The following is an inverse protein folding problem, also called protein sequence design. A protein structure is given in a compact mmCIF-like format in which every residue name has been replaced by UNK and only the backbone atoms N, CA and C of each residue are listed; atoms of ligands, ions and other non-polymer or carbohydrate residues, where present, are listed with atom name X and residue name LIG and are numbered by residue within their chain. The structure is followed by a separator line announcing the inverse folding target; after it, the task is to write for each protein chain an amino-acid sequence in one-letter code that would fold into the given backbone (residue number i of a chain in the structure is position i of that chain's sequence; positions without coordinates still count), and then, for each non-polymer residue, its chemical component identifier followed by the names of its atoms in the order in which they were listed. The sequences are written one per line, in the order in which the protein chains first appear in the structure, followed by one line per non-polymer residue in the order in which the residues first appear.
data_IF_749012646572
#
_entry.id   IF_749012646572
#
_cell.length_a   1.000
_cell.length_b   1.000
_cell.length_c   1.000
_cell.angle_alpha   90.00
_cell.angle_beta   90.00
_cell.angle_gamma   90.00
#
_symmetry.space_group_name_H-M   'P 1'
#
loop_
_entity.id
_entity.type
_entity.pdbx_description
1 polymer ?
#
# COMPACT_ATOMS: atom_id res chain seq x y z
N UNK A 1 -53.72 -25.80 -22.97
CA UNK A 1 -52.79 -25.48 -22.37
C UNK A 1 -53.44 -25.07 -21.30
N UNK A 2 -53.43 -25.48 -20.13
CA UNK A 2 -53.77 -25.62 -18.86
C UNK A 2 -53.15 -24.35 -17.74
N UNK A 3 -54.11 -23.34 -17.00
CA UNK A 3 -53.58 -22.16 -16.39
C UNK A 3 -52.66 -22.35 -15.62
N UNK A 4 -52.23 -23.29 -14.99
CA UNK A 4 -51.15 -24.05 -14.70
C UNK A 4 -49.72 -23.93 -15.19
N UNK A 5 -49.81 -24.51 -16.39
CA UNK A 5 -48.44 -24.13 -17.16
C UNK A 5 -48.11 -23.21 -17.61
N UNK A 6 -48.89 -21.97 -18.06
CA UNK A 6 -48.64 -20.88 -18.26
C UNK A 6 -48.06 -19.92 -17.06
N UNK A 7 -48.49 -20.28 -16.05
CA UNK A 7 -47.79 -19.83 -14.67
C UNK A 7 -46.29 -20.09 -14.59
N UNK A 8 -46.44 -21.48 -14.43
CA UNK A 8 -44.92 -22.16 -14.25
C UNK A 8 -43.68 -21.55 -15.91
N UNK A 9 -44.14 -21.39 -16.96
CA UNK A 9 -43.40 -20.91 -17.68
C UNK A 9 -43.22 -19.37 -17.16
N UNK A 10 -43.72 -18.73 -17.12
CA UNK A 10 -43.56 -16.82 -16.84
C UNK A 10 -42.85 -16.66 -15.26
N UNK A 11 -43.31 -17.76 -14.58
CA UNK A 11 -42.41 -18.15 -13.41
C UNK A 11 -40.87 -18.04 -13.45
N UNK A 12 -40.65 -18.94 -14.65
CA UNK A 12 -39.65 -19.50 -15.16
C UNK A 12 -38.26 -18.52 -16.15
N UNK A 13 -39.71 -17.96 -16.83
CA UNK A 13 -38.79 -16.55 -17.47
C UNK A 13 -38.69 -14.91 -16.21
N UNK A 14 -39.30 -14.91 -15.46
CA UNK A 14 -38.98 -13.92 -14.17
C UNK A 14 -37.58 -14.29 -13.31
N UNK A 15 -37.61 -15.55 -13.45
CA UNK A 15 -36.12 -16.25 -12.62
C UNK A 15 -34.99 -15.74 -13.50
N UNK A 16 -35.28 -16.33 -15.07
CA UNK A 16 -34.22 -16.05 -15.54
C UNK A 16 -33.93 -14.68 -16.31
N UNK A 17 -34.43 -14.07 -16.01
CA UNK A 17 -34.74 -12.09 -16.15
C UNK A 17 -34.01 -11.81 -14.93
N UNK A 18 -34.46 -12.36 -13.55
CA UNK A 18 -33.39 -11.92 -12.35
C UNK A 18 -32.45 -12.14 -12.18
N UNK A 19 -32.28 -13.36 -12.54
CA UNK A 19 -30.47 -14.09 -12.57
C UNK A 19 -29.56 -13.10 -13.40
N UNK A 20 -30.20 -12.36 -14.70
CA UNK A 20 -29.52 -11.87 -15.53
C UNK A 20 -29.30 -10.91 -15.42
N UNK A 21 -30.03 -9.89 -14.47
CA UNK A 21 -29.87 -8.75 -14.02
C UNK A 21 -29.15 -8.88 -12.97
N UNK A 22 -29.31 -9.44 -11.63
CA UNK A 22 -28.02 -9.95 -10.79
C UNK A 22 -26.72 -9.94 -11.58
N UNK A 23 -26.58 -10.81 -12.27
CA UNK A 23 -25.30 -10.77 -13.07
C UNK A 23 -24.53 -9.29 -13.44
N UNK A 24 -25.11 -9.21 -14.49
CA UNK A 24 -25.03 -7.39 -14.74
C UNK A 24 -24.73 -6.77 -13.93
N UNK A 25 -25.40 -6.71 -12.78
CA UNK A 25 -25.31 -5.66 -11.25
C UNK A 25 -24.25 -6.12 -10.53
N UNK A 26 -23.93 -7.46 -10.58
CA UNK A 26 -22.57 -8.00 -9.73
C UNK A 26 -21.51 -7.48 -10.72
N UNK A 27 -21.55 -7.31 -11.86
CA UNK A 27 -20.61 -6.83 -12.53
C UNK A 27 -20.22 -5.20 -12.86
N UNK A 28 -21.12 -4.48 -12.58
CA UNK A 28 -21.06 -3.18 -12.42
C UNK A 28 -20.42 -2.89 -10.77
N UNK A 29 -20.85 -3.66 -9.76
CA UNK A 29 -20.52 -3.22 -8.59
C UNK A 29 -19.07 -3.69 -8.46
N UNK A 30 -18.49 -4.92 -8.89
CA UNK A 30 -17.03 -5.78 -9.29
C UNK A 30 -16.23 -4.28 -10.33
N UNK A 31 -16.43 -3.98 -11.49
CA UNK A 31 -15.91 -2.58 -12.22
C UNK A 31 -15.83 -1.64 -11.30
N UNK A 32 -16.38 -1.07 -10.48
CA UNK A 32 -16.51 0.43 -9.41
C UNK A 32 -15.23 -0.44 -8.44
N UNK A 33 -15.60 -1.38 -7.71
CA UNK A 33 -14.23 -1.73 -6.78
C UNK A 33 -12.88 -2.27 -7.61
N UNK A 34 -13.05 -1.92 -8.93
CA UNK A 34 -11.59 -1.90 -9.79
C UNK A 34 -11.38 -0.84 -10.18
N UNK A 35 -12.14 0.41 -10.15
CA UNK A 35 -11.86 1.95 -10.71
C UNK A 35 -11.97 2.00 -12.50
N UNK A 36 -12.94 0.68 -12.59
CA UNK A 36 -13.20 0.52 -14.35
C UNK A 36 -14.39 1.30 -14.34
N UNK A 37 -14.25 2.38 -14.47
CA UNK A 37 -15.72 3.69 -14.87
C UNK A 37 -16.23 3.44 -16.22
N UNK A 38 -15.30 3.31 -16.67
CA UNK A 38 -16.18 2.99 -18.17
C UNK A 38 -17.12 1.52 -18.45
N UNK A 39 -16.28 0.42 -17.95
CA UNK A 39 -16.62 -0.63 -17.95
C UNK A 39 -17.67 -1.04 -16.75
N UNK A 40 -17.84 -0.43 -15.72
CA UNK A 40 -18.90 -0.27 -15.26
C UNK A 40 -20.03 0.45 -15.61
N UNK A 41 -20.21 1.98 -16.46
CA UNK A 41 -21.04 2.38 -16.98
C UNK A 41 -21.46 1.03 -18.00
N UNK A 42 -21.15 1.00 -19.00
CA UNK A 42 -21.27 -0.23 -20.27
C UNK A 42 -22.25 -1.21 -19.57
N UNK A 43 -21.60 -1.89 -18.67
CA UNK A 43 -22.69 -2.91 -18.62
C UNK A 43 -23.55 -1.82 -17.31
N UNK A 44 -23.72 -1.51 -16.54
CA UNK A 44 -25.00 -0.79 -16.45
C UNK A 44 -25.85 -0.17 -17.23
N UNK A 45 -25.37 0.43 -18.54
CA UNK A 45 -26.62 0.30 -20.04
C UNK A 45 -26.93 -1.19 -20.36
N UNK A 46 -26.56 -2.06 -20.22
CA UNK A 46 -27.36 -3.69 -20.41
C UNK A 46 -28.41 -3.86 -19.21
N UNK A 47 -29.00 -3.30 -18.24
CA UNK A 47 -29.60 -3.29 -17.68
C UNK A 47 -31.04 -2.86 -18.05
N UNK A 48 -31.27 -1.93 -18.74
CA UNK A 48 -31.94 -1.32 -19.66
C UNK A 48 -32.84 -2.27 -20.90
N UNK A 49 -31.75 -3.30 -21.26
CA UNK A 49 -32.01 -4.28 -22.14
C UNK A 49 -33.04 -5.45 -21.76
N UNK A 50 -32.98 -5.61 -20.37
CA UNK A 50 -33.67 -6.50 -19.58
C UNK A 50 -35.09 -6.50 -19.58
N UNK A 51 -36.09 -7.31 -20.11
CA UNK A 51 -38.03 -7.17 -19.98
C UNK A 51 -38.30 -6.97 -18.38
N UNK A 52 -37.58 -6.32 -17.54
CA UNK A 52 -37.94 -6.29 -15.91
C UNK A 52 -37.71 -4.79 -15.99
N UNK A 53 -38.72 -4.20 -15.48
CA UNK A 53 -38.78 -2.51 -15.24
C UNK A 53 -38.15 -2.55 -13.92
N UNK A 54 -37.79 -3.72 -12.62
CA UNK A 54 -37.35 -2.94 -11.68
C UNK A 54 -36.04 -2.79 -11.87
N UNK A 55 -35.53 -3.95 -12.75
CA UNK A 55 -33.92 -4.03 -13.57
C UNK A 55 -33.40 -2.91 -14.21
N UNK A 56 -34.63 -2.25 -15.63
CA UNK A 56 -34.25 -1.08 -16.45
C UNK A 56 -34.14 0.19 -15.96
N UNK A 57 -34.99 0.14 -14.15
CA UNK A 57 -34.97 1.71 -13.94
C UNK A 57 -34.35 1.69 -12.26
N UNK A 58 -35.11 1.15 -11.41
CA UNK A 58 -34.18 1.17 -10.12
C UNK A 58 -33.18 0.77 -9.88
N UNK A 59 -32.74 -0.34 -10.52
CA UNK A 59 -31.45 -0.91 -10.25
C UNK A 59 -30.44 -0.26 -11.87
N UNK A 60 -30.69 0.44 -12.49
CA UNK A 60 -30.24 1.12 -13.38
C UNK A 60 -29.55 2.35 -12.72
N UNK A 61 -31.01 2.88 -12.72
CA UNK A 61 -30.62 4.55 -11.44
C UNK A 61 -29.80 4.21 -10.50
N UNK A 62 -29.38 3.10 -9.41
CA UNK A 62 -28.73 3.11 -8.28
C UNK A 62 -27.61 2.83 -9.42
N UNK A 63 -27.38 2.05 -10.51
CA UNK A 63 -25.81 1.76 -11.05
C UNK A 63 -25.07 3.41 -11.22
N UNK A 64 -26.06 3.85 -11.70
CA UNK A 64 -25.57 5.22 -12.35
C UNK A 64 -25.08 5.90 -10.80
N UNK A 65 -26.35 6.11 -9.85
CA UNK A 65 -25.53 6.70 -8.71
C UNK A 65 -23.77 6.10 -7.79
N UNK A 66 -23.75 4.70 -8.04
CA UNK A 66 -22.90 4.44 -7.41
C UNK A 66 -21.67 4.70 -8.33
N UNK A 67 -21.72 4.77 -9.67
CA UNK A 67 -20.66 5.17 -10.69
C UNK A 67 -19.81 6.53 -10.02
N UNK A 68 -21.14 7.28 -9.70
CA UNK A 68 -20.73 9.04 -9.59
C UNK A 68 -20.02 9.13 -8.50
N UNK A 69 -20.97 8.34 -6.73
CA UNK A 69 -20.13 8.49 -5.70
C UNK A 69 -18.62 7.45 -5.64
N UNK A 70 -18.86 6.26 -6.88
CA UNK A 70 -17.33 5.80 -6.92
C UNK A 70 -16.36 6.78 -7.46
N UNK A 71 -16.42 7.45 -8.41
CA UNK A 71 -15.85 8.61 -9.18
C UNK A 71 -15.48 9.58 -8.50
N UNK A 72 -16.26 10.17 -7.48
CA UNK A 72 -16.03 11.10 -6.52
C UNK A 72 -15.26 10.51 -4.99
N UNK A 73 -15.06 9.54 -4.98
CA UNK A 73 -14.04 9.01 -3.88
C UNK A 73 -13.03 8.37 -4.55
N UNK A 74 -13.01 8.54 -5.20
CA UNK A 74 -11.50 8.15 -6.34
C UNK A 74 -10.56 10.05 -6.49
N UNK A 75 -11.61 10.80 -6.84
CA UNK A 75 -10.78 11.95 -7.04
C UNK A 75 -10.47 12.47 -5.73
N UNK A 76 -10.76 11.71 -4.94
CA UNK A 76 -10.01 11.97 -3.19
C UNK A 76 -8.63 11.42 -2.97
N UNK A 77 -8.38 10.44 -3.92
CA UNK A 77 -6.70 10.03 -3.97
C UNK A 77 -6.29 11.23 -4.87
N UNK A 78 -6.82 11.60 -5.59
CA UNK A 78 -5.95 12.83 -6.56
C UNK A 78 -4.46 13.48 -6.14
N UNK A 79 -4.94 14.31 -5.22
CA UNK A 79 -4.18 14.90 -4.61
C UNK A 79 -2.91 14.18 -3.68
N UNK A 80 -3.44 12.87 -3.40
CA UNK A 80 -2.09 11.45 -3.11
C UNK A 80 -1.05 11.32 -3.69
N UNK A 81 -1.83 10.92 -4.93
CA UNK A 81 -0.75 10.68 -6.10
C UNK A 81 -0.44 11.58 -6.88
N UNK A 82 -0.63 12.49 -6.83
CA UNK A 82 -0.03 13.86 -7.22
C UNK A 82 1.43 14.08 -6.13
N UNK A 83 1.25 14.06 -4.62
CA UNK A 83 2.20 14.09 -4.13
C UNK A 83 3.13 12.97 -3.85
N UNK A 84 2.67 11.58 -3.87
CA UNK A 84 3.69 10.91 -4.52
C UNK A 84 4.69 10.84 -5.54
N UNK A 85 4.14 11.28 -6.51
CA UNK A 85 4.49 11.95 -7.75
C UNK A 85 5.67 12.66 -7.77
N UNK A 86 5.49 13.82 -6.75
CA UNK A 86 6.70 14.40 -6.00
C UNK A 86 7.93 14.36 -6.16
N UNK A 87 7.97 12.34 -5.17
CA UNK A 87 9.07 12.23 -4.68
C UNK A 87 9.09 12.80 -2.91
N UNK A 88 10.19 11.89 -2.31
CA UNK A 88 10.78 12.06 -1.15
C UNK A 88 10.37 11.97 -0.13
N UNK A 89 10.81 11.74 0.95
CA UNK A 89 9.96 10.82 2.01
C UNK A 89 8.69 11.07 2.72
N UNK A 90 8.98 12.42 3.10
CA UNK A 90 7.59 13.65 3.60
C UNK A 90 6.37 13.51 2.72
N UNK A 91 6.57 13.18 1.34
CA UNK A 91 5.75 13.19 0.21
C UNK A 91 4.92 11.59 0.67
N UNK A 92 5.75 10.84 0.48
CA UNK A 92 5.29 9.13 0.29
C UNK A 92 4.74 9.20 1.38
N UNK A 93 5.57 9.34 2.96
CA UNK A 93 4.40 9.48 3.86
C UNK A 93 2.96 10.00 4.08
N UNK A 94 3.17 11.46 3.61
CA UNK A 94 1.71 11.88 3.63
C UNK A 94 0.67 10.98 2.62
N UNK A 95 1.46 10.57 1.42
CA UNK A 95 0.45 9.72 0.43
C UNK A 95 -0.50 8.22 0.91
N UNK A 96 0.64 7.45 2.14
CA UNK A 96 0.09 6.50 2.87
C UNK A 96 -1.29 7.29 3.43
N UNK A 97 -0.70 8.41 4.59
CA UNK A 97 -1.24 8.63 5.75
C UNK A 97 -2.99 9.18 5.01
N UNK A 98 -2.83 9.98 3.49
CA UNK A 98 -4.03 10.66 2.89
C UNK A 98 -4.57 8.96 2.58
N UNK A 99 -4.22 7.77 2.01
CA UNK A 99 -4.93 7.49 1.17
C UNK A 99 -5.38 5.94 2.63
N UNK A 100 -4.59 6.03 3.54
CA UNK A 100 -5.13 5.34 4.53
C UNK A 100 -6.32 5.78 4.95
N UNK A 101 -7.20 6.82 5.16
CA UNK A 101 -7.95 7.28 5.77
C UNK A 101 -9.74 6.99 4.53
N UNK A 102 -9.13 5.95 3.80
CA UNK A 102 -10.23 5.91 2.78
C UNK A 102 -10.79 4.70 3.47
N UNK A 103 -12.35 4.82 4.21
CA UNK A 103 -12.52 3.53 4.71
C UNK A 103 -12.84 1.89 3.45
N UNK A 104 -12.96 1.09 4.20
CA UNK A 104 -12.74 -0.58 3.48
C UNK A 104 -14.63 -0.46 2.49
N UNK A 105 -14.86 -0.23 3.04
CA UNK A 105 -16.42 0.33 1.99
C UNK A 105 -16.58 0.78 1.19
N UNK A 106 -15.38 2.06 1.06
CA UNK A 106 -15.82 2.56 -0.23
C UNK A 106 -15.23 1.87 -1.35
N UNK A 107 -15.71 2.53 -2.30
CA UNK A 107 -15.15 2.01 -4.21
C UNK A 107 -13.72 2.09 -4.58
N UNK A 108 -13.12 3.41 -3.59
CA UNK A 108 -12.02 3.93 -3.91
C UNK A 108 -11.05 2.66 -3.09
N UNK A 109 -11.22 2.18 -2.10
CA UNK A 109 -10.80 1.18 -0.96
C UNK A 109 -9.53 0.51 -2.00
N UNK A 110 -9.51 -0.15 -3.21
CA UNK A 110 -8.58 -0.96 -3.02
C UNK A 110 -7.84 -0.12 -3.94
N UNK A 111 -7.97 1.25 -4.42
CA UNK A 111 -7.20 2.13 -5.46
C UNK A 111 -6.35 3.03 -4.11
N UNK A 112 -6.67 3.06 -3.14
CA UNK A 112 -6.04 3.34 -1.76
C UNK A 112 -5.01 3.00 -1.40
N UNK A 113 -5.50 1.36 -1.85
CA UNK A 113 -4.02 0.10 -0.82
C UNK A 113 -3.35 -0.13 -2.00
N UNK A 114 -3.41 0.35 -3.47
CA UNK A 114 -2.45 0.30 -4.29
C UNK A 114 -1.17 1.40 -4.09
N UNK A 115 -2.08 2.76 -3.91
CA UNK A 115 -1.11 3.95 -3.67
C UNK A 115 -0.48 3.98 -2.12
N UNK A 116 -0.90 3.05 -1.31
CA UNK A 116 -0.01 2.86 -0.03
C UNK A 116 1.06 1.87 -0.40
N UNK A 117 0.73 1.07 -1.34
CA UNK A 117 1.76 -0.03 -1.58
C UNK A 117 2.53 0.65 -2.35
N UNK A 118 2.33 1.69 -3.61
CA UNK A 118 3.74 2.38 -4.19
C UNK A 118 4.32 3.39 -3.64
N UNK A 119 3.63 4.50 -2.29
CA UNK A 119 4.46 4.70 -1.78
C UNK A 119 5.61 4.08 -0.43
N UNK A 120 4.96 2.55 0.06
CA UNK A 120 5.87 2.08 0.81
C UNK A 120 6.90 1.21 0.19
N UNK A 121 6.78 1.40 -1.35
CA UNK A 121 7.76 0.58 -1.95
C UNK A 121 9.08 1.20 -2.52
N UNK A 122 8.69 2.84 -2.37
CA UNK A 122 9.12 4.09 -2.60
C UNK A 122 9.91 4.67 -1.25
N UNK A 123 9.09 4.67 -0.06
CA UNK A 123 10.26 4.39 1.08
C UNK A 123 11.34 3.91 1.29
N UNK A 124 10.35 1.99 1.29
CA UNK A 124 12.03 0.90 1.13
C UNK A 124 13.40 1.37 0.50
N UNK A 125 12.98 1.76 -0.90
CA UNK A 125 14.12 2.07 -1.48
C UNK A 125 14.98 3.43 -1.52
N UNK A 126 14.22 4.21 -0.71
CA UNK A 126 14.83 5.40 0.00
C UNK A 126 15.56 4.67 1.35
N UNK A 127 14.93 4.55 1.86
CA UNK A 127 15.75 3.50 2.86
C UNK A 127 17.22 2.99 2.71
N UNK A 128 17.22 2.57 2.06
CA UNK A 128 17.96 1.39 0.90
C UNK A 128 18.84 2.57 0.92
N UNK A 129 18.78 3.12 0.00
CA UNK A 129 20.05 4.38 -0.28
C UNK A 129 20.43 5.15 1.07
N UNK A 130 19.50 5.35 1.85
CA UNK A 130 20.23 5.77 3.41
C UNK A 130 21.40 5.24 4.08
N UNK A 131 20.58 3.88 3.69
CA UNK A 131 21.91 2.64 3.94
C UNK A 131 22.96 3.07 3.86
N UNK A 132 22.82 2.77 1.91
CA UNK A 132 24.29 2.57 1.20
C UNK A 132 24.54 3.57 1.72
N UNK A 133 24.07 4.68 1.40
CA UNK A 133 25.13 6.31 1.68
C UNK A 133 25.73 6.36 3.26
N UNK A 134 25.26 5.66 4.40
CA UNK A 134 25.77 5.78 5.28
C UNK A 134 25.17 7.37 6.13
N UNK A 135 23.71 8.08 5.36
CA UNK A 135 23.27 8.63 6.00
C UNK A 135 22.14 8.21 7.51
N UNK A 136 22.66 7.76 8.55
CA UNK A 136 22.06 7.22 9.63
C UNK A 136 21.04 8.35 10.26
N UNK A 137 21.85 9.99 9.79
CA UNK A 137 20.89 10.92 10.72
C UNK A 137 19.36 10.73 10.04
N UNK A 138 19.81 11.00 8.62
CA UNK A 138 18.22 10.75 7.48
C UNK A 138 17.71 9.80 8.20
N UNK A 139 18.32 8.88 7.63
CA UNK A 139 17.26 7.39 8.31
C UNK A 139 16.90 6.96 9.29
N UNK A 140 17.62 7.54 10.95
CA UNK A 140 16.79 7.31 12.03
C UNK A 140 15.39 8.37 12.07
N UNK A 141 15.25 9.73 11.64
CA UNK A 141 14.53 10.20 11.77
C UNK A 141 13.35 9.61 10.62
N UNK A 142 13.77 9.03 9.72
CA UNK A 142 13.02 9.02 8.88
C UNK A 142 11.83 7.25 9.35
N UNK A 143 12.64 6.84 9.94
CA UNK A 143 12.18 5.37 10.65
C UNK A 143 11.46 5.82 12.01
N UNK A 144 11.59 6.60 12.39
CA UNK A 144 10.84 7.20 13.70
C UNK A 144 9.73 7.58 13.18
N UNK A 145 9.48 8.07 11.69
CA UNK A 145 7.47 8.09 11.72
C UNK A 145 7.10 7.09 10.52
N UNK A 146 7.89 5.71 10.37
CA UNK A 146 6.84 4.58 9.62
C UNK A 146 6.28 4.71 10.02
N UNK A 147 5.08 4.28 9.12
CA UNK A 147 3.79 3.68 9.67
C UNK A 147 4.18 1.93 9.38
N UNK A 148 4.39 1.35 10.76
CA UNK A 148 5.04 0.16 10.69
C UNK A 148 4.14 -0.96 10.65
N UNK A 149 3.37 -0.53 10.19
CA UNK A 149 1.80 -1.69 10.02
C UNK A 149 1.78 -2.69 8.55
N UNK A 150 2.98 -1.43 7.51
CA UNK A 150 2.83 -1.91 6.09
C UNK A 150 4.35 -2.04 5.62
N UNK A 151 4.96 -2.11 7.40
CA UNK A 151 6.41 -2.67 6.97
C UNK A 151 7.01 -3.89 7.13
N UNK A 152 7.53 -5.58 6.73
CA UNK A 152 7.80 -6.35 7.70
C UNK A 152 8.69 -6.01 8.65
N UNK A 153 8.21 -6.48 9.94
CA UNK A 153 8.73 -6.39 11.44
C UNK A 153 10.20 -6.53 11.20
N UNK A 154 10.81 -7.81 10.49
CA UNK A 154 11.73 -7.66 10.25
C UNK A 154 12.89 -6.97 9.50
N UNK A 155 12.19 -6.37 8.55
CA UNK A 155 13.04 -5.00 8.15
C UNK A 155 13.12 -3.83 8.52
N UNK A 156 12.33 -3.82 9.74
CA UNK A 156 12.28 -2.32 10.67
C UNK A 156 13.42 -2.63 11.53
N UNK A 157 13.47 -4.00 12.13
CA UNK A 157 14.54 -4.84 13.14
C UNK A 157 15.59 -4.09 12.69
N UNK A 158 16.18 -5.14 11.29
CA UNK A 158 17.16 -4.36 10.57
C UNK A 158 17.41 -3.19 10.41
N UNK A 159 17.00 -2.18 10.05
CA UNK A 159 17.18 -0.62 9.59
C UNK A 159 17.24 0.09 10.74
N UNK A 160 16.44 -0.33 11.73
CA UNK A 160 17.01 0.42 13.24
C UNK A 160 17.75 0.34 13.86
N UNK A 161 18.55 -1.40 13.74
CA UNK A 161 19.79 -1.55 14.13
C UNK A 161 20.58 -1.37 13.35
N UNK A 162 20.77 -1.11 12.25
CA UNK A 162 21.76 -0.15 11.71
C UNK A 162 21.68 1.45 11.47
N UNK A 163 20.89 2.11 11.74
CA UNK A 163 20.60 3.24 12.11
C UNK A 163 21.34 3.33 13.62
N UNK A 164 21.13 2.98 14.51
CA UNK A 164 21.29 3.05 15.99
C UNK A 164 23.20 2.94 15.93
N UNK A 165 23.60 1.78 15.31
CA UNK A 165 25.02 1.53 15.39
C UNK A 165 25.60 2.57 14.23
N UNK A 166 25.08 2.96 13.16
CA UNK A 166 25.63 4.31 12.80
C UNK A 166 25.58 5.49 13.35
N UNK A 167 24.78 5.83 14.20
CA UNK A 167 24.60 6.95 15.33
C UNK A 167 25.82 6.90 16.16
N UNK A 168 26.00 5.57 16.84
CA UNK A 168 27.06 5.49 17.68
C UNK A 168 28.46 5.46 17.13
N UNK A 169 28.77 5.14 16.27
CA UNK A 169 29.92 5.28 15.15
C UNK A 169 29.96 6.70 15.25
N UNK A 170 29.08 7.18 14.31
CA UNK A 170 29.30 9.03 14.49
C UNK A 170 29.83 9.39 15.29
N UNK A 171 29.71 8.99 16.55
CA UNK A 171 30.71 9.64 17.72
C UNK A 171 31.92 9.86 17.61
N UNK A 172 32.71 9.35 16.86
CA UNK A 172 33.74 9.42 16.56
C UNK A 172 34.90 9.09 17.56
N UNK A 173 34.73 8.46 18.92
CA UNK A 173 34.80 7.79 19.75
C UNK A 173 35.36 6.25 20.16
N UNK A 174 36.23 5.86 21.03
CA UNK A 174 36.80 4.37 21.03
C UNK A 174 35.27 3.73 21.82
N UNK A 175 34.49 4.31 23.03
CA UNK A 175 33.32 4.57 23.67
C UNK A 175 32.03 3.99 22.66
N UNK A 176 31.85 4.78 21.41
CA UNK A 176 31.13 4.93 20.30
C UNK A 176 31.05 3.65 19.17
N UNK A 177 32.35 3.54 18.61
CA UNK A 177 32.37 2.77 17.64
C UNK A 177 32.87 0.93 18.42
N UNK A 178 32.97 0.62 19.90
CA UNK A 178 32.54 -0.03 20.70
C UNK A 178 30.92 -0.58 20.86
N UNK A 179 30.26 0.50 21.08
CA UNK A 179 28.87 0.53 20.95
C UNK A 179 28.01 0.25 19.81
N UNK A 180 28.43 0.95 18.92
CA UNK A 180 28.23 0.65 17.05
C UNK A 180 28.48 -1.08 16.89
N UNK A 181 29.65 -1.17 17.08
CA UNK A 181 30.59 -2.68 17.14
C UNK A 181 29.43 -3.47 17.44
N UNK A 182 28.74 -3.65 18.39
CA UNK A 182 28.07 -4.51 19.45
C UNK A 182 26.86 -4.21 19.03
N UNK A 183 26.43 -2.95 18.40
CA UNK A 183 24.76 -3.15 17.94
C UNK A 183 24.64 -3.73 16.64
N UNK A 184 25.39 -3.32 15.79
CA UNK A 184 25.30 -4.14 14.28
C UNK A 184 25.62 -5.80 14.34
N UNK A 185 26.46 -6.13 15.54
CA UNK A 185 26.72 -7.62 15.74
C UNK A 185 25.69 -8.17 16.18
N UNK A 186 24.24 -7.42 16.76
CA UNK A 186 23.10 -8.49 16.47
C UNK A 186 21.95 -8.71 15.44
N UNK A 187 22.95 -8.37 13.93
CA UNK A 187 22.97 -8.74 12.89
C UNK A 187 23.21 -9.98 12.79
N UNK A 188 22.95 -11.15 13.29
CA UNK A 188 23.79 -12.37 13.00
C UNK A 188 23.19 -13.23 12.09
N UNK A 189 22.06 -13.05 11.48
CA UNK A 189 21.63 -14.48 10.67
C UNK A 189 22.19 -13.98 9.48
N UNK A 190 23.07 -14.82 8.96
CA UNK A 190 23.76 -14.47 7.32
C UNK A 190 23.01 -14.66 6.22
N UNK A 191 21.58 -15.07 6.37
CA UNK A 191 20.60 -15.39 5.28
C UNK A 191 19.87 -13.68 5.08
N UNK A 192 19.59 -12.06 5.97
CA UNK A 192 19.49 -11.59 5.66
C UNK A 192 20.20 -10.46 4.94
N UNK A 193 19.61 -9.45 4.14
CA UNK A 193 19.82 -9.20 2.88
C UNK A 193 21.04 -7.88 4.01
N UNK A 194 20.88 -7.52 5.06
CA UNK A 194 21.93 -6.16 5.60
C UNK A 194 22.89 -7.09 6.47
N UNK A 195 23.20 -8.11 6.62
CA UNK A 195 23.97 -8.70 7.65
C UNK A 195 25.40 -8.68 6.60
N UNK A 196 25.23 -8.83 5.28
CA UNK A 196 27.23 -8.85 5.02
C UNK A 196 27.48 -6.76 5.01
N UNK A 197 26.16 -6.19 4.53
CA UNK A 197 26.53 -4.52 5.04
C UNK A 197 26.88 -4.58 6.58
N UNK A 198 26.55 -5.07 7.41
CA UNK A 198 26.65 -5.05 8.85
C UNK A 198 27.85 -5.50 9.28
N UNK A 199 28.55 -6.49 8.87
CA UNK A 199 30.38 -7.15 8.94
C UNK A 199 30.96 -6.40 8.49
N UNK A 200 30.59 -5.61 7.20
CA UNK A 200 31.66 -4.78 6.53
C UNK A 200 31.84 -3.18 7.50
N UNK A 201 30.88 -2.55 8.20
CA UNK A 201 30.51 -1.52 9.34
C UNK A 201 31.41 -2.36 9.71
N UNK A 202 31.28 -3.33 10.86
CA UNK A 202 32.29 -3.83 12.41
C UNK A 202 33.45 -3.86 12.01
N UNK A 203 34.14 -4.64 10.61
CA UNK A 203 35.20 -4.75 10.49
C UNK A 203 36.09 -3.18 10.29
N UNK A 204 35.44 -1.96 9.80
CA UNK A 204 35.88 -1.05 9.44
C UNK A 204 36.12 -0.43 10.57
N UNK A 205 34.86 0.04 11.06
CA UNK A 205 35.21 0.86 12.58
C UNK A 205 36.12 -0.10 13.64
N UNK A 206 35.99 -1.44 13.56
CA UNK A 206 37.28 -2.36 14.38
C UNK A 206 38.37 -1.23 14.45
N UNK A 207 38.76 -1.15 13.14
CA UNK A 207 40.03 -1.05 12.72
C UNK A 207 40.43 0.71 13.01
N UNK A 208 39.44 1.40 12.85
CA UNK A 208 39.08 3.04 12.97
C UNK A 208 39.31 3.50 14.66
N UNK A 209 38.51 2.16 16.12
CA UNK A 209 38.04 2.02 17.17
C UNK A 209 39.97 1.75 17.51
N UNK A 210 41.02 0.55 16.77
CA UNK A 210 42.02 0.40 17.09
C UNK A 210 43.12 1.65 16.84
N UNK A 211 42.76 2.24 15.86
CA UNK A 211 43.87 3.12 15.83
C UNK A 211 43.58 4.53 16.64
N UNK A 212 42.17 4.70 16.90
CA UNK A 212 42.12 5.95 18.16
C UNK A 212 42.75 5.60 19.45
N UNK A 213 42.79 4.26 19.59
CA UNK A 213 43.52 3.73 20.59
C UNK A 213 44.83 4.27 20.71
N UNK A 214 45.99 3.67 19.90
CA UNK A 214 47.09 3.91 19.49
C UNK A 214 47.35 5.51 19.87
N UNK A 215 46.52 6.52 19.43
CA UNK A 215 46.71 7.96 19.39
C UNK A 215 46.56 8.31 21.14
N UNK A 216 45.95 7.96 21.98
CA UNK A 216 45.21 8.00 23.69
C UNK A 216 46.83 7.81 24.48
#
# INVERSE_FOLDING_TARGET
MQAYDLVEERIAAWRGLWQEGETIYGEVENDLRNSRWNSAFRNAVRLLNLDNTFWATTKYDQAIRNIQIAQEESSKLDNAYRILRRGGTDNWLKAIEDAAKIPKDSYAYQEAQKLIAQAVDKLTGSIETMIEGQDWQTLNSTLSRLPESYFPAQDLNDWQILATAGLEAQMGTVEGLGLAITTAEKLTDSSRPYYALAQELVKDWRQEETALQQLA
#
